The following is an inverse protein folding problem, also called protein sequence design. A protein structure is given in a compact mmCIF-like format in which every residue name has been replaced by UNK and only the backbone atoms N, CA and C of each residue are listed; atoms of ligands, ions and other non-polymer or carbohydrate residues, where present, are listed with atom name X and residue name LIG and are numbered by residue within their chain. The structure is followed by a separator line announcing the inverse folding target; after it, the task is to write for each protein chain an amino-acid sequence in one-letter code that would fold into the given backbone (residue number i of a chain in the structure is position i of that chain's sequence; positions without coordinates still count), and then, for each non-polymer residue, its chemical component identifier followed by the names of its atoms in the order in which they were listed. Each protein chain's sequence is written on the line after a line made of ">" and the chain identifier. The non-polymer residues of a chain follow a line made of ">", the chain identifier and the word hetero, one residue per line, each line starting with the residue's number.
data_IF_320624364959
#
_entry.id   IF_320624364959
#
_cell.length_a   1.000
_cell.length_b   1.000
_cell.length_c   1.000
_cell.angle_alpha   90.00
_cell.angle_beta   90.00
_cell.angle_gamma   90.00
#
_symmetry.space_group_name_H-M   'P 1'
#
loop_
_entity.id
_entity.type
_entity.pdbx_description
1 polymer ?
#
# COMPACT_ATOMS: atom_id res chain seq x y z
N UNK A 1 -12.65 -22.25 9.67
CA UNK A 1 -12.20 -21.50 8.60
C UNK A 1 -12.36 -19.78 9.21
N UNK A 2 -12.87 -19.66 10.17
CA UNK A 2 -12.76 -18.29 11.24
C UNK A 2 -11.63 -18.68 11.84
N UNK A 3 -11.11 -19.59 12.57
CA UNK A 3 -10.49 -20.16 13.56
C UNK A 3 -9.09 -19.62 13.11
N UNK A 4 -9.01 -19.85 11.88
CA UNK A 4 -7.35 -19.59 11.03
C UNK A 4 -6.88 -18.41 10.87
N UNK A 5 -7.99 -17.52 10.41
CA UNK A 5 -7.51 -16.18 9.98
C UNK A 5 -7.27 -15.39 11.42
N UNK A 6 -8.23 -15.47 12.14
CA UNK A 6 -7.87 -15.00 14.04
C UNK A 6 -6.82 -15.24 14.34
N UNK A 7 -6.28 -16.57 14.57
CA UNK A 7 -4.94 -17.26 14.73
C UNK A 7 -3.84 -16.19 13.88
N UNK A 8 -3.61 -16.43 12.40
CA UNK A 8 -3.27 -15.81 11.61
C UNK A 8 -2.66 -14.55 11.82
N UNK A 9 -3.48 -13.26 11.99
CA UNK A 9 -3.82 -12.26 12.56
C UNK A 9 -3.48 -11.77 13.77
N UNK A 10 -3.05 -12.92 14.73
CA UNK A 10 -3.30 -12.79 16.13
C UNK A 10 -1.54 -13.09 16.12
N UNK A 11 -0.90 -13.46 15.45
CA UNK A 11 0.76 -14.26 14.98
C UNK A 11 1.02 -12.82 14.85
N UNK A 12 0.30 -12.26 13.54
CA UNK A 12 0.79 -10.61 12.81
C UNK A 12 1.18 -9.89 13.52
N UNK A 13 0.48 -9.38 14.46
CA UNK A 13 0.20 -8.84 15.11
C UNK A 13 1.01 -8.91 16.61
N UNK A 14 1.22 -9.52 17.02
CA UNK A 14 2.45 -10.32 17.82
C UNK A 14 4.01 -10.62 17.04
N UNK A 15 4.07 -10.48 15.39
CA UNK A 15 5.54 -10.35 15.13
C UNK A 15 5.80 -8.97 14.92
N UNK A 16 4.70 -8.28 14.73
CA UNK A 16 4.71 -6.59 14.67
C UNK A 16 5.36 -5.75 16.02
N UNK A 17 6.22 -6.76 17.05
CA UNK A 17 6.28 -6.06 18.14
C UNK A 17 7.73 -5.02 17.78
N UNK A 18 7.67 -3.75 17.95
CA UNK A 18 8.60 -2.98 17.59
C UNK A 18 10.05 -2.95 18.81
N UNK A 19 10.73 -3.29 18.38
CA UNK A 19 11.79 -3.67 19.51
C UNK A 19 12.73 -2.30 19.96
N UNK A 20 12.12 -2.00 21.27
CA UNK A 20 13.09 -0.98 21.56
C UNK A 20 14.52 -1.30 21.90
N UNK A 21 15.10 0.05 21.65
CA UNK A 21 16.72 -0.07 21.87
C UNK A 21 16.83 0.05 23.56
N UNK A 22 17.70 -0.64 24.24
CA UNK A 22 17.51 -0.61 25.40
C UNK A 22 17.64 0.65 26.44
N UNK A 23 17.50 2.05 25.65
CA UNK A 23 17.66 3.47 26.32
C UNK A 23 15.77 3.84 26.32
N UNK A 24 14.80 2.70 26.14
CA UNK A 24 13.76 3.08 25.62
C UNK A 24 12.83 3.93 24.69
N UNK A 25 14.24 4.71 23.98
CA UNK A 25 13.40 5.15 22.67
C UNK A 25 13.06 4.29 21.72
N UNK A 26 11.98 4.67 20.95
CA UNK A 26 11.34 3.66 20.05
C UNK A 26 12.71 3.46 18.71
N UNK A 27 12.89 2.63 18.74
CA UNK A 27 14.25 2.04 17.58
C UNK A 27 13.76 2.76 16.33
N UNK A 28 14.33 3.79 15.32
CA UNK A 28 14.24 3.97 14.16
C UNK A 28 13.60 2.72 13.74
N UNK A 29 12.10 2.95 13.49
CA UNK A 29 11.30 2.18 12.18
C UNK A 29 12.46 1.88 11.07
N UNK A 30 12.42 1.23 10.36
CA UNK A 30 13.35 0.51 9.00
C UNK A 30 13.32 1.94 8.22
N UNK A 31 14.13 2.52 8.10
CA UNK A 31 14.30 3.31 7.52
C UNK A 31 14.82 5.39 7.46
N UNK A 32 15.76 4.87 9.02
CA UNK A 32 16.54 6.04 9.59
C UNK A 32 17.60 6.75 9.22
N UNK A 33 17.16 7.45 8.43
CA UNK A 33 17.75 8.34 7.54
C UNK A 33 17.65 9.93 8.42
N UNK A 34 19.10 10.41 8.45
CA UNK A 34 19.12 11.42 9.32
C UNK A 34 18.66 12.67 9.03
N UNK A 35 18.37 13.49 9.82
CA UNK A 35 17.83 14.90 9.53
C UNK A 35 16.60 15.52 9.07
N UNK A 36 15.42 14.61 9.27
CA UNK A 36 14.35 15.85 8.82
C UNK A 36 13.71 16.08 10.47
N UNK A 37 13.54 17.46 10.19
CA UNK A 37 13.10 18.03 11.46
C UNK A 37 11.53 17.59 11.77
N UNK A 38 12.02 16.81 12.96
CA UNK A 38 10.68 16.46 14.08
C UNK A 38 9.76 17.58 13.88
N UNK A 39 8.21 17.19 13.50
CA UNK A 39 7.26 17.58 13.74
C UNK A 39 6.95 18.16 15.16
N UNK A 40 6.50 19.51 15.21
CA UNK A 40 6.38 20.30 16.59
C UNK A 40 5.31 19.78 17.21
N UNK A 41 5.18 19.12 18.73
CA UNK A 41 4.15 18.61 19.33
C UNK A 41 2.91 19.47 19.01
N UNK A 42 1.98 18.42 18.75
CA UNK A 42 0.67 18.52 18.27
C UNK A 42 0.39 19.06 16.64
N UNK A 43 1.39 18.36 15.91
CA UNK A 43 0.95 18.70 14.13
C UNK A 43 0.98 17.38 14.07
N UNK A 44 0.87 16.64 13.13
CA UNK A 44 0.49 15.13 12.12
C UNK A 44 1.24 15.93 11.15
N UNK A 45 2.12 15.12 10.65
CA UNK A 45 2.25 15.13 9.52
C UNK A 45 1.09 15.07 7.92
N UNK A 46 1.20 15.72 7.13
CA UNK A 46 0.26 15.89 5.77
C UNK A 46 -0.27 14.69 5.35
N UNK A 47 -1.25 14.45 5.44
CA UNK A 47 -1.51 12.72 4.49
C UNK A 47 -1.21 12.87 3.04
N UNK A 48 -0.81 12.24 2.49
CA UNK A 48 -0.29 12.13 0.86
C UNK A 48 -1.37 10.78 0.67
N UNK A 49 -2.35 11.36 -0.55
CA UNK A 49 -2.82 10.19 -1.19
C UNK A 49 -2.25 9.07 -2.18
N UNK A 50 -2.06 7.98 -2.32
CA UNK A 50 -1.24 7.20 -2.76
C UNK A 50 -2.37 6.02 -3.54
N UNK A 51 -1.76 5.22 -4.31
CA UNK A 51 -2.21 3.62 -4.88
C UNK A 51 -1.42 2.72 -4.99
N UNK A 52 -1.83 1.55 -4.66
CA UNK A 52 -1.15 0.14 -4.15
C UNK A 52 -1.97 -1.14 -5.16
N UNK A 53 -1.40 -1.99 -6.14
CA UNK A 53 -1.89 -2.58 -6.90
C UNK A 53 -1.29 -4.35 -6.29
N UNK A 54 -2.46 -5.40 -6.17
CA UNK A 54 -1.48 -6.60 -5.47
C UNK A 54 -2.39 -7.22 -7.17
N UNK A 55 -1.05 -7.15 -7.88
CA UNK A 55 -1.36 -8.12 -8.56
C UNK A 55 -1.01 -9.44 -8.68
N UNK A 56 -2.22 -9.90 -8.96
CA UNK A 56 -2.86 -11.63 -9.29
C UNK A 56 -2.40 -12.50 -10.34
N UNK A 57 -2.21 -13.78 -10.03
CA UNK A 57 -2.19 -14.62 -10.64
C UNK A 57 -2.71 -16.15 -10.17
N UNK A 58 -3.30 -16.73 -10.94
CA UNK A 58 -3.55 -18.42 -10.03
C UNK A 58 -1.67 -19.07 -10.38
N UNK A 59 -1.67 -19.56 -9.31
CA UNK A 59 -0.71 -20.64 -8.83
C UNK A 59 -0.46 -21.52 -10.54
N UNK A 60 0.28 -21.65 -10.65
CA UNK A 60 0.88 -22.84 -11.28
C UNK A 60 0.79 -24.33 -10.20
N UNK A 61 -0.05 -24.91 -11.39
CA UNK A 61 -0.62 -26.11 -10.76
C UNK A 61 -2.04 -26.07 -10.20
N UNK A 62 -2.47 -25.15 -10.48
CA UNK A 62 -4.60 -24.80 -10.58
C UNK A 62 -4.79 -24.68 -9.63
N UNK A 63 -4.41 -24.52 -8.02
CA UNK A 63 -4.67 -24.46 -6.66
C UNK A 63 -3.91 -23.59 -6.00
N UNK A 64 -4.72 -22.55 -5.82
CA UNK A 64 -4.45 -20.90 -5.14
C UNK A 64 -4.03 -20.35 -5.69
N UNK A 65 -3.39 -18.49 -5.90
CA UNK A 65 -3.15 -17.81 -6.11
C UNK A 65 -1.63 -17.48 -5.88
N UNK A 66 -1.13 -16.65 -6.43
CA UNK A 66 0.45 -15.89 -6.35
C UNK A 66 0.28 -14.29 -6.56
N UNK A 67 0.37 -13.95 -4.99
CA UNK A 67 0.80 -11.91 -5.64
C UNK A 67 1.98 -12.12 -5.74
N UNK A 68 2.27 -10.55 -6.58
CA UNK A 68 3.37 -10.08 -6.84
C UNK A 68 4.33 -9.22 -6.41
N UNK A 69 5.62 -9.60 -5.73
CA UNK A 69 5.97 -8.61 -4.31
C UNK A 69 7.18 -8.21 -5.20
N UNK A 70 7.26 -6.74 -4.79
CA UNK A 70 8.78 -6.71 -4.62
C UNK A 70 9.68 -6.11 -3.56
N UNK A 71 10.71 -6.52 -3.12
CA UNK A 71 11.57 -6.17 -2.37
C UNK A 71 12.15 -4.14 -2.56
N UNK A 72 11.89 -3.96 -2.12
CA UNK A 72 12.34 -2.34 -2.20
C UNK A 72 14.15 -1.96 -1.78
N UNK A 73 14.69 -1.49 -2.67
CA UNK A 73 16.08 -1.42 -2.40
C UNK A 73 16.42 -0.97 -0.88
N UNK A 74 17.35 -1.65 0.21
CA UNK A 74 17.94 -1.47 1.34
C UNK A 74 17.92 0.49 1.44
N UNK A 75 18.46 1.20 0.39
CA UNK A 75 18.64 2.69 0.76
C UNK A 75 17.47 3.35 0.69
N UNK A 76 16.54 2.72 0.14
CA UNK A 76 15.17 3.92 0.73
C UNK A 76 14.74 4.44 1.62
N UNK A 77 14.35 6.21 1.80
CA UNK A 77 14.04 6.64 2.81
C UNK A 77 13.04 5.92 3.66
N UNK A 78 12.38 5.11 2.88
CA UNK A 78 11.07 4.53 3.76
C UNK A 78 11.23 3.01 2.82
N UNK A 79 10.48 2.33 4.17
CA UNK A 79 10.55 0.74 3.62
C UNK A 79 11.81 0.12 3.69
N UNK A 80 12.85 0.48 2.99
CA UNK A 80 13.90 -0.07 2.44
C UNK A 80 14.27 -1.58 3.32
N UNK A 81 14.69 -2.50 2.00
CA UNK A 81 14.56 -3.91 2.43
C UNK A 81 13.02 -5.01 2.22
N UNK A 82 12.24 -3.78 2.42
CA UNK A 82 10.78 -4.91 3.00
C UNK A 82 10.04 -5.10 1.61
N UNK A 83 9.54 -5.68 1.27
CA UNK A 83 8.36 -6.33 0.36
C UNK A 83 7.34 -5.94 0.59
N UNK A 84 6.96 -5.37 -0.67
CA UNK A 84 5.84 -4.86 -1.27
C UNK A 84 4.91 -5.00 -2.21
N UNK A 85 3.67 -4.79 -2.44
CA UNK A 85 3.23 -4.55 -4.02
C UNK A 85 3.67 -3.43 -4.54
N UNK A 86 3.74 -3.33 -5.81
CA UNK A 86 4.10 -2.17 -6.91
C UNK A 86 2.81 -0.85 -6.52
N UNK A 87 3.10 0.11 -5.94
CA UNK A 87 2.56 1.47 -6.00
C UNK A 87 3.35 2.39 -5.42
N UNK A 88 2.80 3.77 -5.62
CA UNK A 88 3.12 4.56 -4.93
C UNK A 88 2.56 6.11 -4.88
N UNK A 89 2.53 7.41 -3.92
CA UNK A 89 1.81 8.34 -4.42
C UNK A 89 1.08 9.08 -5.61
N UNK A 90 -0.16 9.53 -5.38
CA UNK A 90 -0.47 10.59 -6.41
C UNK A 90 0.43 11.40 -6.95
N UNK A 91 0.62 11.66 -8.13
CA UNK A 91 1.56 12.27 -8.67
C UNK A 91 0.67 13.70 -9.25
N UNK A 92 0.84 14.80 -9.40
CA UNK A 92 0.31 15.99 -9.86
C UNK A 92 0.24 15.74 -11.09
N UNK A 93 0.50 14.86 -12.26
CA UNK A 93 0.44 14.42 -13.26
C UNK A 93 -1.07 13.22 -14.06
N UNK A 94 -0.99 12.66 -12.58
CA UNK A 94 -2.59 11.91 -12.72
C UNK A 94 -3.34 12.71 -12.09
N UNK A 95 -3.66 13.97 -11.99
CA UNK A 95 -4.88 14.87 -11.93
C UNK A 95 -4.94 15.41 -13.09
N UNK A 96 -4.71 14.84 -13.98
CA UNK A 96 -5.10 15.28 -15.61
C UNK A 96 -6.73 14.73 -16.01
N UNK A 97 -7.39 15.61 -16.91
CA UNK A 97 -8.82 15.18 -16.84
C UNK A 97 -8.88 14.48 -18.27
N UNK A 98 -7.97 14.16 -19.09
CA UNK A 98 -7.52 14.04 -20.09
C UNK A 98 -7.60 12.36 -20.64
N UNK A 99 -7.23 11.78 -19.18
CA UNK A 99 -6.83 10.41 -19.59
C UNK A 99 -7.71 9.45 -20.63
N UNK A 100 -7.47 8.85 -21.33
CA UNK A 100 -8.11 8.21 -21.87
C UNK A 100 -8.59 6.75 -20.93
N UNK A 101 -10.15 6.75 -20.54
CA UNK A 101 -10.42 5.72 -19.81
C UNK A 101 -11.96 5.14 -20.45
N UNK A 102 -11.48 3.89 -19.81
CA UNK A 102 -12.30 2.40 -20.12
C UNK A 102 -12.66 1.55 -19.12
N UNK A 103 -14.15 0.93 -19.20
CA UNK A 103 -14.50 0.73 -17.97
C UNK A 103 -15.65 1.31 -17.28
N UNK A 104 -15.64 0.95 -15.70
CA UNK A 104 -17.00 2.35 -15.02
C UNK A 104 -16.80 3.40 -15.22
N UNK A 105 -18.11 4.45 -15.10
CA UNK A 105 -17.64 5.55 -15.05
C UNK A 105 -17.19 5.97 -13.56
N UNK A 106 -16.33 7.36 -14.00
CA UNK A 106 -15.55 7.90 -12.56
C UNK A 106 -16.46 7.94 -11.63
N UNK A 107 -17.99 8.41 -11.22
CA UNK A 107 -19.00 8.24 -10.41
C UNK A 107 -18.88 7.07 -9.68
N UNK A 108 -18.71 5.97 -10.50
CA UNK A 108 -18.99 4.63 -9.67
C UNK A 108 -17.75 4.59 -8.68
N UNK A 109 -16.84 4.82 -9.14
CA UNK A 109 -15.17 4.63 -8.87
C UNK A 109 -15.24 5.59 -7.69
N UNK A 110 -15.76 6.69 -7.52
CA UNK A 110 -15.44 7.79 -6.73
C UNK A 110 -16.60 7.23 -5.28
N UNK A 111 -17.68 6.91 -6.01
CA UNK A 111 -18.48 6.17 -4.30
C UNK A 111 -17.53 5.10 -4.16
N UNK A 112 -16.75 4.16 -4.92
CA UNK A 112 -16.22 2.72 -4.20
C UNK A 112 -15.06 3.58 -3.33
N UNK A 113 -14.11 4.29 -4.23
CA UNK A 113 -13.12 4.48 -2.89
C UNK A 113 -13.11 5.85 -1.92
N UNK A 114 -14.75 6.14 -2.36
CA UNK A 114 -14.72 6.91 -1.04
C UNK A 114 -14.07 8.58 -1.35
N UNK A 115 -13.89 9.20 -2.46
CA UNK A 115 -13.45 10.37 -3.25
C UNK A 115 -14.15 10.80 -4.09
N UNK A 116 -13.82 12.46 -4.49
CA UNK A 116 -14.70 13.20 -5.02
C UNK A 116 -13.86 12.77 -6.58
N UNK A 117 -14.57 13.10 -7.63
CA UNK A 117 -14.50 12.58 -8.72
C UNK A 117 -12.70 13.05 -9.22
N UNK A 118 -11.95 13.83 -9.11
CA UNK A 118 -10.27 14.07 -9.60
C UNK A 118 -9.86 13.61 -9.04
N UNK A 119 -10.04 12.83 -7.11
CA UNK A 119 -9.17 12.09 -6.41
C UNK A 119 -9.39 10.39 -7.23
N UNK A 120 -10.47 10.16 -7.02
CA UNK A 120 -10.90 9.33 -7.91
C UNK A 120 -10.27 8.34 -8.87
N UNK A 121 -10.01 9.64 -10.06
CA UNK A 121 -9.62 9.18 -11.27
C UNK A 121 -8.08 9.41 -11.10
N UNK A 122 -7.26 10.39 -10.07
CA UNK A 122 -5.78 10.54 -9.65
C UNK A 122 -5.61 8.82 -9.23
N UNK A 123 -6.46 8.39 -8.21
CA UNK A 123 -6.02 6.90 -7.59
C UNK A 123 -5.72 6.26 -8.74
N UNK A 124 -7.02 5.89 -9.66
CA UNK A 124 -6.57 4.93 -10.71
C UNK A 124 -5.71 4.90 -11.98
N UNK A 125 -5.38 6.54 -11.57
CA UNK A 125 -3.98 6.88 -12.96
C UNK A 125 -3.01 6.38 -12.44
N UNK A 126 -2.65 6.63 -10.80
CA UNK A 126 -1.61 6.11 -10.14
C UNK A 126 -1.16 4.93 -9.70
N UNK A 127 -2.25 4.15 -9.95
CA UNK A 127 -2.20 2.83 -9.82
C UNK A 127 -2.19 1.81 -10.92
N UNK A 128 -2.59 2.58 -12.01
CA UNK A 128 -1.85 2.41 -13.51
C UNK A 128 -0.51 2.52 -14.12
N UNK A 129 -0.07 3.55 -13.33
CA UNK A 129 1.24 4.27 -13.60
C UNK A 129 2.44 3.75 -12.68
N UNK A 130 2.20 3.27 -11.49
CA UNK A 130 2.82 2.48 -10.54
C UNK A 130 2.74 1.70 -11.25
N UNK A 131 2.09 0.69 -11.37
CA UNK A 131 2.29 -0.81 -11.86
C UNK A 131 3.22 -0.97 -13.28
N UNK A 132 3.33 -0.26 -14.34
CA UNK A 132 3.81 -0.12 -14.63
C UNK A 132 5.45 0.34 -14.98
N UNK A 133 5.63 1.22 -14.24
CA UNK A 133 6.53 1.51 -13.78
C UNK A 133 7.38 0.96 -13.16
N UNK A 134 6.43 -0.06 -12.41
CA UNK A 134 7.46 -0.37 -11.09
C UNK A 134 7.83 -2.00 -11.24
N UNK A 135 6.90 -2.61 -12.41
CA UNK A 135 6.72 -3.97 -12.84
C UNK A 135 6.90 -4.14 -14.33
N UNK A 136 6.73 -3.21 -15.38
CA UNK A 136 6.53 -3.19 -16.78
C UNK A 136 4.63 -3.78 -17.09
N UNK A 137 3.79 -4.01 -15.88
CA UNK A 137 2.63 -4.34 -16.44
C UNK A 137 1.90 -3.11 -16.67
N UNK A 138 1.09 -3.14 -17.97
CA UNK A 138 0.31 -2.07 -18.46
C UNK A 138 -1.05 -2.65 -17.92
N UNK A 139 -1.60 -2.13 -17.47
CA UNK A 139 -3.33 -2.20 -17.21
C UNK A 139 -3.91 -1.01 -18.24
N UNK A 140 -4.03 -1.50 -19.13
CA UNK A 140 -4.81 -0.59 -20.54
C UNK A 140 -4.91 -1.64 -21.97
N UNK A 141 -5.86 -1.08 -22.56
CA UNK A 141 -6.06 -1.39 -23.46
C UNK A 141 -6.44 -0.61 -24.99
N UNK A 142 -6.38 -1.21 -26.40
CA UNK A 142 -6.75 -0.96 -27.18
C UNK A 142 -8.28 -0.09 -27.14
N UNK A 143 -8.55 1.21 -27.57
CA UNK A 143 -9.41 2.13 -27.71
C UNK A 143 -10.17 1.46 -28.64
N UNK A 144 -10.91 0.66 -28.83
CA UNK A 144 -12.20 0.13 -29.82
C UNK A 144 -13.20 0.91 -30.23
N UNK A 145 -12.82 1.44 -31.68
CA UNK A 145 -14.33 2.35 -31.89
C UNK A 145 -15.70 1.50 -31.56
N UNK A 146 -16.68 2.67 -31.02
CA UNK A 146 -17.73 2.04 -30.73
C UNK A 146 -18.51 1.80 -31.89
N UNK A 147 -19.42 0.85 -32.19
CA UNK A 147 -20.31 0.55 -33.55
C UNK A 147 -21.35 1.82 -33.45
N UNK A 148 -21.31 1.93 -34.92
CA UNK A 148 -22.40 3.25 -34.94
C UNK A 148 -23.30 3.35 -34.29
N UNK A 149 -24.09 3.67 -33.02
CA UNK A 149 -25.19 3.26 -32.36
C UNK A 149 -25.30 2.50 -30.89
N UNK A 150 -23.88 2.45 -30.87
CA UNK A 150 -24.05 1.34 -29.48
C UNK A 150 -23.33 2.86 -28.37
N UNK A 151 -23.81 2.48 -27.16
CA UNK A 151 -23.43 2.98 -25.90
C UNK A 151 -21.57 2.82 -25.85
N UNK A 152 -21.08 3.53 -25.64
CA UNK A 152 -19.03 3.66 -25.08
C UNK A 152 -18.84 2.19 -25.60
N UNK A 153 -18.06 2.26 -26.17
CA UNK A 153 -17.26 1.67 -26.72
C UNK A 153 -16.58 0.17 -26.05
N UNK A 154 -17.34 -1.41 -26.44
CA UNK A 154 -16.35 -2.38 -25.44
C UNK A 154 -15.21 -2.16 -25.66
N UNK A 155 -14.17 -2.11 -24.65
CA UNK A 155 -12.88 -2.32 -25.09
C UNK A 155 -12.61 -3.66 -25.18
N UNK A 156 -11.69 -4.15 -26.23
CA UNK A 156 -11.44 -5.45 -26.98
C UNK A 156 -10.50 -5.51 -25.58
N UNK A 157 -10.13 -7.16 -25.48
CA UNK A 157 -9.26 -7.50 -24.18
C UNK A 157 -8.14 -6.77 -24.46
N UNK A 158 -6.87 -7.24 -23.42
CA UNK A 158 -5.81 -6.26 -23.08
C UNK A 158 -4.88 -6.84 -24.37
N UNK A 159 -5.41 -7.49 -25.01
CA UNK A 159 -4.64 -7.61 -26.69
C UNK A 159 -4.07 -6.10 -27.03
N UNK A 160 -4.64 -5.13 -26.80
CA UNK A 160 -4.34 -3.50 -27.50
C UNK A 160 -2.91 -2.80 -26.40
N UNK A 161 -2.43 -3.46 -25.58
CA UNK A 161 -1.03 -3.26 -25.07
C UNK A 161 0.13 -4.08 -25.53
N UNK A 162 -0.33 -4.91 -27.23
CA UNK A 162 0.88 -5.31 -27.85
C UNK A 162 0.98 -4.15 -28.67
N UNK A 163 0.52 -3.30 -28.61
CA UNK A 163 1.25 -2.39 -30.09
C UNK A 163 2.33 -1.71 -29.55
N UNK A 164 2.39 -2.10 -27.92
CA UNK A 164 3.92 -0.98 -27.69
C UNK A 164 4.81 -2.61 -28.03
N UNK A 165 5.74 -2.76 -29.01
CA UNK A 165 6.25 -3.91 -28.53
C UNK A 165 7.64 -3.84 -27.33
N UNK A 166 8.03 -4.78 -27.37
CA UNK A 166 9.37 -4.64 -25.83
C UNK A 166 10.27 -3.90 -25.76
N UNK A 167 10.65 -2.88 -27.52
CA UNK A 167 11.75 -2.32 -26.92
C UNK A 167 10.91 -0.53 -26.57
N UNK A 168 9.46 -0.22 -27.54
CA UNK A 168 9.08 0.50 -26.84
C UNK A 168 8.37 0.44 -25.41
N UNK A 169 8.11 -0.51 -24.93
CA UNK A 169 7.76 -0.49 -23.68
C UNK A 169 8.75 -0.22 -22.68
N UNK A 170 10.02 -0.98 -23.12
CA UNK A 170 10.98 -0.81 -21.95
C UNK A 170 11.71 1.02 -22.42
N UNK A 171 11.03 1.51 -23.14
CA UNK A 171 11.81 2.89 -23.29
C UNK A 171 10.73 4.01 -22.89
N UNK A 172 9.16 3.65 -23.40
CA UNK A 172 7.89 4.19 -22.13
C UNK A 172 8.27 4.49 -20.85
N UNK A 173 8.70 2.69 -19.69
CA UNK A 173 8.72 2.88 -18.54
C UNK A 173 9.31 3.80 -18.31
N UNK A 174 10.80 3.70 -18.39
CA UNK A 174 12.14 4.85 -18.60
C UNK A 174 11.56 6.22 -18.13
N UNK A 175 10.72 6.34 -19.27
CA UNK A 175 10.29 8.20 -19.41
C UNK A 175 9.63 8.51 -18.32
N UNK A 176 8.76 7.51 -18.38
CA UNK A 176 7.39 7.61 -16.90
C UNK A 176 8.50 7.71 -15.52
N UNK A 177 9.32 7.10 -15.07
CA UNK A 177 10.32 6.67 -13.68
C UNK A 177 10.76 8.17 -14.16
N UNK A 178 11.65 8.70 -15.38
CA UNK A 178 12.04 10.24 -15.06
C UNK A 178 11.28 11.15 -15.04
N UNK A 179 9.54 10.94 -15.29
CA UNK A 179 8.88 11.87 -14.93
C UNK A 179 9.01 12.81 -16.85
N UNK A 180 9.46 11.99 -17.56
CA UNK A 180 9.41 13.10 -19.41
C UNK A 180 8.84 12.42 -19.58
N UNK A 181 7.71 11.69 -19.06
CA UNK A 181 6.37 11.40 -20.14
C UNK A 181 5.28 10.93 -18.80
N UNK A 182 4.18 11.46 -19.21
CA UNK A 182 2.87 11.24 -18.63
C UNK A 182 2.16 10.23 -19.08
N UNK A 183 1.50 9.46 -18.11
CA UNK A 183 0.42 8.12 -18.42
C UNK A 183 -0.34 8.57 -19.44
N UNK A 184 -1.21 9.74 -19.60
CA UNK A 184 -2.29 10.75 -20.19
C UNK A 184 -1.28 10.24 -22.09
N UNK A 185 0.06 11.33 -21.74
CA UNK A 185 0.68 10.94 -23.00
C UNK A 185 0.75 9.45 -23.71
N UNK A 186 1.68 8.72 -22.61
CA UNK A 186 1.72 7.33 -23.47
C UNK A 186 0.07 6.73 -24.04
N UNK A 187 -0.76 6.84 -23.35
CA UNK A 187 -1.60 6.62 -23.58
C UNK A 187 -2.28 7.11 -25.22
N UNK A 188 -2.00 8.43 -24.99
CA UNK A 188 -2.57 8.66 -25.92
C UNK A 188 -2.00 8.35 -27.31
N UNK A 189 -0.54 8.53 -27.21
CA UNK A 189 0.41 8.07 -28.37
C UNK A 189 0.24 7.05 -29.26
N UNK A 190 -0.58 6.06 -28.43
CA UNK A 190 -0.21 4.51 -28.81
C UNK A 190 -1.84 4.16 -29.03
N UNK A 191 -2.93 4.92 -28.89
CA UNK A 191 -3.93 4.44 -28.86
C UNK A 191 -4.59 3.57 -28.20
N UNK A 192 -4.29 3.72 -26.50
CA UNK A 192 -4.88 3.01 -25.93
C UNK A 192 -5.49 3.81 -24.80
N UNK A 193 -6.58 2.94 -23.95
CA UNK A 193 -7.39 3.57 -22.47
C UNK A 193 -6.69 3.01 -21.59
N UNK A 194 -6.52 3.77 -20.52
CA UNK A 194 -6.87 2.89 -18.84
C UNK A 194 -7.89 1.95 -18.78
N UNK A 195 -7.88 1.14 -18.40
CA UNK A 195 -9.11 -0.17 -17.83
C UNK A 195 -9.17 -0.34 -16.58
N UNK A 196 -10.21 0.70 -16.24
CA UNK A 196 -10.16 0.91 -15.07
C UNK A 196 -10.88 -0.32 -14.30
N UNK A 197 -11.55 -0.97 -15.17
CA UNK A 197 -12.60 -2.31 -14.55
C UNK A 197 -11.61 -3.34 -14.63
N UNK A 198 -10.12 -3.19 -14.66
CA UNK A 198 -8.94 -4.76 -14.12
C UNK A 198 -8.73 -4.16 -12.46
N UNK A 199 -9.18 -2.58 -12.21
CA UNK A 199 -8.86 -2.60 -10.79
C UNK A 199 -10.03 -2.41 -10.27
N UNK A 200 -10.27 -3.39 -8.95
CA UNK A 200 -10.99 -3.78 -8.11
C UNK A 200 -11.06 -3.14 -6.66
N UNK A 201 -11.29 -1.87 -6.08
CA UNK A 201 -11.04 -1.79 -4.35
C UNK A 201 -11.15 -2.73 -3.58
N UNK A 202 -9.65 -2.68 -2.60
CA UNK A 202 -9.78 -3.99 -1.97
C UNK A 202 -10.00 -3.48 -0.41
N UNK A 203 -8.91 -2.27 -0.07
CA UNK A 203 -8.71 -2.07 1.52
C UNK A 203 -8.46 -0.61 1.02
N UNK A 204 -8.20 0.27 2.20
CA UNK A 204 -7.57 1.49 2.67
C UNK A 204 -6.98 2.00 4.01
N UNK A 205 -5.79 1.77 3.69
CA UNK A 205 -4.95 2.20 4.57
C UNK A 205 -4.44 3.42 5.01
N UNK A 206 -4.31 3.72 5.83
CA UNK A 206 -4.09 5.53 6.41
C UNK A 206 -2.71 5.35 7.39
N UNK A 207 -1.25 6.00 7.17
CA UNK A 207 -0.47 5.98 7.93
C UNK A 207 -0.35 6.23 9.63
N UNK A 208 -0.08 5.76 10.35
CA UNK A 208 -0.92 6.42 11.69
C UNK A 208 -0.11 7.51 11.79
N UNK A 209 -0.68 8.47 13.22
CA UNK A 209 -0.49 9.77 12.55
C UNK A 209 1.08 10.02 13.65
N UNK A 210 1.53 9.22 14.46
CA UNK A 210 3.12 9.86 14.64
C UNK A 210 3.80 9.44 13.72
N UNK A 211 3.91 9.40 12.44
CA UNK A 211 5.39 8.79 11.49
C UNK A 211 5.02 9.75 10.38
N UNK A 212 6.57 10.45 10.14
CA UNK A 212 6.93 11.39 9.76
C UNK A 212 6.62 11.65 8.27
N UNK A 213 6.25 10.81 7.81
CA UNK A 213 5.45 10.55 6.84
C UNK A 213 4.47 9.87 6.31
N UNK A 214 3.02 9.98 6.25
CA UNK A 214 1.91 9.41 6.05
C UNK A 214 1.63 9.45 4.64
N UNK A 215 0.63 8.46 4.41
CA UNK A 215 0.17 8.23 3.06
C UNK A 215 -1.42 7.68 3.66
N UNK A 216 -2.10 7.99 2.37
CA UNK A 216 -3.99 7.28 2.08
C UNK A 216 -3.75 6.74 1.35
N UNK A 217 -3.48 5.26 1.61
CA UNK A 217 -3.17 3.97 0.46
C UNK A 217 -5.02 3.61 0.15
N UNK A 218 -5.13 3.98 -0.97
CA UNK A 218 -5.97 2.96 -1.88
C UNK A 218 -5.16 1.49 -2.58
N UNK A 219 -5.95 0.23 -1.74
CA UNK A 219 -5.01 -0.62 -2.69
C UNK A 219 -6.29 -1.33 -3.26
N UNK A 220 -5.72 -1.75 -4.50
CA UNK A 220 -6.43 -2.85 -5.80
C UNK A 220 -6.01 -3.68 -5.81
N UNK A 221 -7.22 -4.92 -6.04
CA UNK A 221 -6.34 -6.34 -6.57
C UNK A 221 -6.58 -6.53 -8.14
N UNK A 222 -5.63 -6.43 -9.02
CA UNK A 222 -5.90 -6.80 -10.27
C UNK A 222 -5.49 -8.13 -10.67
N UNK A 223 -6.22 -9.55 -11.59
CA UNK A 223 -5.23 -10.22 -12.32
C UNK A 223 -3.93 -9.97 -13.32
N UNK A 224 -3.37 -10.49 -13.44
CA UNK A 224 -2.17 -10.34 -14.53
C UNK A 224 -3.02 -10.11 -15.86
N UNK A 225 -2.99 -9.59 -16.61
CA UNK A 225 -3.46 -9.13 -18.23
C UNK A 225 -2.76 -10.49 -18.76
N UNK A 226 -3.46 -11.40 -20.02
CA UNK A 226 -3.02 -12.32 -20.64
C UNK A 226 -2.31 -11.92 -21.68
N UNK A 227 -1.00 -12.46 -21.69
CA UNK A 227 0.15 -12.15 -22.52
C UNK A 227 1.12 -10.99 -22.09
N UNK A 228 0.59 -10.91 -21.05
CA UNK A 228 1.78 -9.86 -20.30
C UNK A 228 2.79 -10.37 -19.35
N UNK A 229 3.90 -10.40 -18.93
CA UNK A 229 4.58 -10.96 -17.81
C UNK A 229 5.33 -9.72 -17.12
N UNK A 230 5.50 -10.01 -15.73
CA UNK A 230 6.66 -8.52 -15.06
C UNK A 230 7.86 -8.83 -15.69
N UNK A 231 8.20 -7.08 -15.48
CA UNK A 231 9.82 -7.03 -16.62
C UNK A 231 10.85 -7.27 -15.13
N UNK A 232 11.55 -7.02 -15.53
CA UNK A 232 12.95 -6.45 -14.53
C UNK A 232 12.79 -5.32 -13.53
N UNK A 233 13.26 -5.36 -12.35
CA UNK A 233 12.86 -4.59 -11.16
C UNK A 233 13.00 -2.97 -12.03
N UNK A 234 11.92 -2.52 -11.91
CA UNK A 234 12.66 -0.60 -11.52
C UNK A 234 14.05 -0.16 -10.46
N UNK A 235 14.41 0.87 -10.64
CA UNK A 235 15.44 1.19 -9.73
C UNK A 235 15.55 1.17 -8.22
N UNK A 236 14.01 0.91 -8.14
CA UNK A 236 13.56 1.01 -6.85
C UNK A 236 13.31 -0.29 -5.89
N UNK A 237 13.66 -1.62 -6.56
CA UNK A 237 13.11 -2.66 -6.02
C UNK A 237 14.80 -3.34 -6.45
N UNK A 238 15.37 -4.46 -6.06
CA UNK A 238 16.48 -5.01 -6.19
C UNK A 238 15.88 -6.94 -5.98
N UNK A 239 14.66 -7.04 -5.67
CA UNK A 239 13.77 -8.24 -5.74
C UNK A 239 12.43 -8.58 -6.61
N UNK A 240 11.97 -9.37 -7.23
CA UNK A 240 10.49 -9.53 -7.76
C UNK A 240 10.80 -10.71 -7.90
N UNK A 241 9.04 -11.03 -6.77
CA UNK A 241 8.64 -13.13 -6.83
C UNK A 241 6.91 -12.74 -7.06
N UNK A 242 6.96 -13.95 -7.42
CA UNK A 242 5.43 -14.30 -7.54
C UNK A 242 5.54 -15.22 -6.34
N UNK A 243 5.07 -14.84 -5.24
CA UNK A 243 4.71 -15.62 -4.09
C UNK A 243 2.95 -16.52 -3.89
N UNK A 244 3.09 -17.02 -3.28
CA UNK A 244 1.78 -17.68 -2.52
C UNK A 244 1.81 -16.56 -1.46
N UNK A 245 0.69 -16.31 -1.13
CA UNK A 245 0.48 -15.69 0.12
C UNK A 245 0.93 -16.39 1.72
N UNK A 246 0.23 -17.39 1.37
CA UNK A 246 0.67 -18.51 2.84
C UNK A 246 2.40 -18.53 3.02
N UNK A 247 3.06 -18.68 1.43
CA UNK A 247 4.72 -18.74 1.83
C UNK A 247 4.55 -17.58 2.12
N UNK A 248 4.57 -16.40 1.67
CA UNK A 248 5.10 -15.22 1.78
C UNK A 248 4.84 -14.87 3.75
N UNK A 249 3.81 -15.37 4.03
CA UNK A 249 3.75 -15.12 5.94
C UNK A 249 4.19 -15.46 6.64
N UNK A 250 4.35 -16.74 6.24
CA UNK A 250 5.51 -18.00 6.95
C UNK A 250 6.76 -17.66 6.96
N UNK A 251 7.13 -16.94 5.87
CA UNK A 251 8.63 -16.26 5.99
C UNK A 251 8.32 -14.85 6.40
N UNK A 252 7.59 -14.36 6.24
CA UNK A 252 7.60 -13.29 7.62
C UNK A 252 7.52 -13.71 8.84
N UNK A 253 7.04 -14.71 9.13
CA UNK A 253 6.62 -14.85 10.55
C UNK A 253 8.08 -15.64 11.13
N UNK A 254 9.08 -16.36 10.04
CA UNK A 254 10.16 -16.78 10.61
C UNK A 254 11.62 -15.44 10.19
N UNK A 255 11.04 -14.58 10.25
CA UNK A 255 11.80 -13.40 10.16
C UNK A 255 12.91 -13.15 8.64
N UNK A 256 12.60 -14.09 8.02
CA UNK A 256 13.16 -14.12 6.58
C UNK A 256 12.66 -13.50 5.46
N UNK A 257 11.35 -12.17 5.30
CA UNK A 257 11.11 -11.93 4.75
C UNK A 257 10.32 -10.57 5.49
N UNK A 258 10.72 -9.03 5.19
CA UNK A 258 10.13 -7.95 6.04
C UNK A 258 8.87 -7.84 5.47
N UNK A 259 7.66 -7.23 5.81
CA UNK A 259 6.97 -6.68 5.02
C UNK A 259 6.11 -5.65 6.20
N UNK A 260 5.48 -4.23 5.70
CA UNK A 260 4.53 -3.68 7.06
C UNK A 260 3.64 -4.26 6.75
N UNK A 261 2.58 -3.24 7.59
CA UNK A 261 1.65 -4.52 8.63
C UNK A 261 0.11 -4.43 7.26
N UNK A 262 0.13 -3.45 6.18
CA UNK A 262 -0.62 -3.39 5.38
C UNK A 262 -0.50 -4.08 4.33
N UNK A 263 0.70 -4.77 3.55
CA UNK A 263 1.01 -5.96 3.00
C UNK A 263 1.17 -7.44 3.86
N UNK A 264 1.20 -7.30 4.92
CA UNK A 264 0.78 -8.60 5.83
C UNK A 264 -0.29 -9.25 5.93
N UNK A 265 -1.18 -8.52 6.27
CA UNK A 265 -2.89 -8.17 6.14
C UNK A 265 -3.41 -8.31 5.22
N UNK A 266 -3.12 -7.73 3.92
CA UNK A 266 -3.74 -8.14 2.15
C UNK A 266 -3.14 -9.57 2.03
N UNK A 267 -2.29 -9.91 2.21
CA UNK A 267 -1.94 -11.29 1.74
C UNK A 267 -2.40 -12.64 2.81
N UNK A 268 -2.71 -12.33 4.24
CA UNK A 268 -3.58 -12.94 5.32
C UNK A 268 -5.02 -13.03 4.43
N UNK A 269 -5.58 -11.75 4.18
CA UNK A 269 -6.50 -11.81 3.43
C UNK A 269 -6.63 -12.68 2.32
N UNK A 270 -5.87 -12.44 1.43
CA UNK A 270 -5.63 -13.13 0.17
C UNK A 270 -5.61 -14.65 0.00
N UNK A 271 -5.45 -15.03 0.93
CA UNK A 271 -4.59 -17.00 1.75
C UNK A 271 -6.17 -17.33 1.62
N UNK A 272 -6.83 -16.96 2.10
CA UNK A 272 -8.39 -17.34 2.06
C UNK A 272 -9.40 -17.72 0.48
N UNK A 273 -8.15 -17.05 -0.65
CA UNK A 273 -9.27 -17.35 -1.84
C UNK A 273 -8.24 -18.54 -2.86
N UNK A 274 -8.89 -19.38 -3.25
CA UNK A 274 -8.57 -20.47 -4.14
C UNK A 274 -7.98 -20.00 -5.77
N UNK A 275 -8.82 -18.96 -6.29
CA UNK A 275 -8.07 -18.24 -7.37
C UNK A 275 -8.00 -17.46 -7.86
N UNK A 276 -8.15 -16.08 -8.71
CA UNK A 276 -8.01 -15.08 -8.88
C UNK A 276 -9.73 -14.75 -8.91
N UNK A 277 -10.21 -15.33 -9.79
CA UNK A 277 -11.82 -14.85 -9.59
C UNK A 277 -12.59 -14.89 -8.32
N UNK A 278 -12.16 -15.70 -7.09
CA UNK A 278 -13.23 -15.66 -6.23
C UNK A 278 -11.98 -14.05 -5.65
N UNK A 279 -10.77 -13.55 -5.68
CA UNK A 279 -10.60 -12.36 -5.03
C UNK A 279 -11.74 -11.65 -5.51
N UNK A 280 -11.54 -11.54 -7.09
CA UNK A 280 -12.01 -10.44 -8.11
C UNK A 280 -13.87 -9.95 -7.62
N UNK A 281 -14.17 -11.42 -6.95
CA UNK A 281 -15.47 -11.62 -6.65
C UNK A 281 -15.97 -10.94 -5.25
N UNK A 282 -15.28 -11.33 -4.12
CA UNK A 282 -14.67 -10.98 -2.93
C UNK A 282 -14.83 -9.13 -2.80
N UNK A 283 -13.94 -8.62 -3.78
CA UNK A 283 -13.69 -7.22 -3.60
C UNK A 283 -14.95 -6.72 -3.84
N UNK A 284 -15.89 -6.68 -4.75
CA UNK A 284 -17.18 -6.03 -5.39
C UNK A 284 -17.73 -5.82 -3.81
N UNK A 285 -17.75 -6.78 -2.63
CA UNK A 285 -18.61 -6.78 -1.54
C UNK A 285 -17.75 -5.68 0.24
N UNK A 286 -16.80 -5.41 -0.33
CA UNK A 286 -15.24 -5.01 0.77
C UNK A 286 -15.69 -3.75 1.26
N UNK A 287 -16.25 -3.46 2.33
CA UNK A 287 -15.80 -2.31 3.30
C UNK A 287 -14.47 -1.37 3.07
N UNK A 288 -14.43 -0.31 2.45
CA UNK A 288 -13.48 0.55 1.98
C UNK A 288 -13.13 1.60 3.12
N UNK A 289 -13.58 1.85 4.21
CA UNK A 289 -13.39 2.00 5.88
C UNK A 289 -12.01 2.00 5.84
N UNK A 290 -11.30 3.60 6.31
CA UNK A 290 -9.84 3.57 6.29
C UNK A 290 -9.50 2.73 7.99
N UNK A 291 -8.72 2.14 7.67
CA UNK A 291 -7.64 1.50 8.53
C UNK A 291 -6.75 2.18 8.87
N UNK A 292 -6.59 2.67 9.93
CA UNK A 292 -5.42 3.00 10.17
C UNK A 292 -5.00 2.86 11.60
N UNK A 293 -4.07 1.91 11.96
CA UNK A 293 -3.49 1.36 12.66
C UNK A 293 -3.20 2.60 14.23
N UNK A 294 -3.28 2.29 15.32
CA UNK A 294 -2.49 3.00 16.63
C UNK A 294 -1.79 1.57 17.16
N UNK A 295 -0.58 2.81 17.63
CA UNK A 295 0.43 2.05 18.44
C UNK A 295 -0.01 1.98 19.61
N UNK A 296 -0.21 0.96 20.56
CA UNK A 296 -0.30 1.27 21.99
C UNK A 296 1.13 0.59 22.52
N UNK A 297 1.66 1.28 23.59
CA UNK A 297 2.92 0.54 24.30
C UNK A 297 2.76 0.43 25.66
N UNK A 298 2.60 -0.85 25.78
CA UNK A 298 2.68 -1.58 27.15
C UNK A 298 3.13 -2.23 27.96
N UNK A 299 3.84 -2.09 29.23
CA UNK A 299 4.50 -3.39 29.72
C UNK A 299 6.25 -3.55 29.02
N UNK A 300 6.22 -2.03 28.37
CA UNK A 300 7.31 -2.14 27.57
C UNK A 300 7.38 -2.79 26.22
N UNK A 301 6.11 -3.09 25.42
CA UNK A 301 6.20 -3.73 24.53
C UNK A 301 5.55 -2.70 23.56
N UNK A 302 5.55 -2.33 22.42
CA UNK A 302 4.54 -1.92 21.36
C UNK A 302 3.31 -2.88 20.60
N UNK A 303 2.15 -2.89 20.55
CA UNK A 303 0.85 -3.28 20.07
C UNK A 303 0.60 -2.67 19.05
N UNK A 304 0.43 -3.36 18.11
CA UNK A 304 -0.12 -2.52 16.83
C UNK A 304 -2.06 -3.24 16.79
N UNK A 305 -2.61 -2.02 16.63
CA UNK A 305 -4.09 -1.81 17.28
C UNK A 305 -4.61 -1.47 15.80
N UNK A 306 -5.77 -2.05 15.46
CA UNK A 306 -6.48 -1.97 14.27
C UNK A 306 -7.86 -1.50 14.49
N UNK A 307 -8.88 -1.05 13.77
CA UNK A 307 -10.38 -0.48 14.14
C UNK A 307 -11.22 -1.95 14.92
N UNK A 308 -10.66 -2.59 14.35
CA UNK A 308 -11.29 -3.86 15.12
C UNK A 308 -11.14 -4.34 16.15
N UNK A 309 -10.39 -3.56 16.88
CA UNK A 309 -9.44 -4.65 18.29
C UNK A 309 -9.82 -3.51 19.63
N UNK A 310 -10.52 -4.80 20.57
CA UNK A 310 -11.37 -3.69 21.54
C UNK A 310 -10.78 -2.46 22.27
N UNK A 311 -9.30 -2.55 22.21
CA UNK A 311 -8.60 -1.51 22.63
C UNK A 311 -8.11 -0.43 21.94
N UNK A 312 -8.37 -0.28 20.96
CA UNK A 312 -8.76 0.43 19.43
C UNK A 312 -8.97 2.18 20.09
N UNK A 313 -10.30 1.66 20.55
CA UNK A 313 -10.98 3.33 21.48
C UNK A 313 -10.73 3.65 22.28
N UNK A 314 -9.42 2.76 23.29
CA UNK A 314 -9.21 3.10 24.70
C UNK A 314 -8.16 4.39 24.69
N UNK A 315 -7.84 5.09 25.99
CA UNK A 315 -6.61 5.71 25.73
C UNK A 315 -5.49 5.90 25.22
N UNK A 316 -5.07 6.56 24.21
CA UNK A 316 -3.75 6.47 23.49
C UNK A 316 -2.64 6.39 24.36
N UNK A 317 -1.58 6.03 23.88
CA UNK A 317 -0.24 6.06 24.72
C UNK A 317 0.06 7.37 25.46
N UNK A 318 -0.24 8.29 24.61
CA UNK A 318 -0.10 9.83 24.82
C UNK A 318 -0.98 10.14 26.08
N UNK A 319 -1.77 10.06 25.78
CA UNK A 319 -3.32 9.99 26.86
C UNK A 319 -2.52 9.47 28.21
N UNK A 320 -2.05 8.17 28.39
CA UNK A 320 -1.54 7.50 29.37
C UNK A 320 -0.05 8.17 30.37
N UNK A 321 0.92 8.52 29.40
CA UNK A 321 2.03 9.06 29.83
C UNK A 321 1.55 10.59 30.14
N UNK A 322 0.20 11.62 29.89
CA UNK A 322 0.25 12.19 30.86
C UNK A 322 -0.48 12.48 32.76
N UNK A 323 -0.68 10.99 32.71
CA UNK A 323 -1.87 10.54 34.25
C UNK A 323 -0.75 10.18 35.01
N UNK A 324 0.82 10.10 34.57
CA UNK A 324 1.58 9.82 35.76
C UNK A 324 2.50 10.53 36.83
N UNK A 325 1.68 10.63 38.24
CA UNK A 325 2.15 11.56 39.14
C UNK A 325 3.55 11.80 38.99
N UNK A 326 3.79 13.22 38.56
CA UNK A 326 4.88 13.59 39.24
C UNK A 326 5.47 13.08 40.43
N UNK A 327 6.63 12.44 40.64
CA UNK A 327 7.59 12.15 41.73
C UNK A 327 7.88 13.26 42.70
N UNK A 328 7.49 12.97 43.83
CA UNK A 328 7.35 14.48 44.75
C UNK A 328 8.92 14.38 44.70
N UNK A 329 9.78 15.12 44.54
CA UNK A 329 11.39 14.51 44.85
C UNK A 329 11.60 14.55 46.94
N UNK A 330 12.27 14.29 47.22
CA UNK A 330 12.74 14.42 48.85
C UNK A 330 13.17 15.59 49.30
N UNK A 331 12.12 16.35 49.75
CA UNK A 331 12.25 17.74 50.73
C UNK A 331 13.78 17.31 51.36
N UNK A 332 14.69 18.41 50.84
CA UNK A 332 15.98 18.32 51.59
C UNK A 332 15.65 19.01 53.05
N UNK A 333 15.72 18.30 53.89
CA UNK A 333 16.11 19.39 55.23
C UNK A 333 16.88 19.92 55.43
N UNK A 334 17.74 20.98 55.44
CA UNK A 334 18.73 21.78 55.79
C UNK A 334 18.89 21.70 57.25
N UNK A 335 20.01 21.59 57.82
CA UNK A 335 20.46 21.21 59.41
C UNK A 335 20.73 22.56 59.75
N UNK A 336 19.94 23.32 60.81
CA UNK A 336 19.83 24.08 61.03
C UNK A 336 21.54 24.24 62.48
N UNK A 337 22.79 25.10 62.00
CA UNK A 337 23.96 25.05 62.94
C UNK A 337 23.75 25.86 63.87
N UNK A 338 23.69 25.61 65.07
CA UNK A 338 23.79 25.92 66.47
C UNK A 338 25.27 26.38 66.88
N UNK A 339 25.57 27.53 67.07
CA UNK A 339 26.99 27.99 67.69
C UNK A 339 26.98 28.05 68.95
N UNK A 340 27.48 27.39 69.33
CA UNK A 340 28.37 27.88 70.91
C UNK A 340 29.80 28.36 70.87
#
# INVERSE_FOLDING_TARGET
>A
MVDHKAALLARLQRSLVVVRDPAGRPGPGPGGGTGSPQPAAGSSAPVRDAATVVLLRDAPGGRGIEAYLLRRVTGMAFAGGMYAFPGGRVDPTDMGPDVPWAGPPVTEVMHALDADPALARALVCAAVRETFEECGVLLAGAVTPAPAGGTAGAVGGTAGARNLDETGRAAARRALERHELGLSELLXRHDLALRADLLAPWARWVTPEIEPRRYDTRFFVAALPDGQSPEQPSREADRMEWMRPVDALERHAAGSLGMLPPTAFTLAELSEHDDVASVLAAAHARDLSPIMPKILVSGGEAHLLLPHDEAYDGPSADSLAADSPAADGPSAESPDGGVG
#
